data_IF_455643653253
#
_entry.id   IF_455643653253
#
_cell.length_a   1.000
_cell.length_b   1.000
_cell.length_c   1.000
_cell.angle_alpha   90.00
_cell.angle_beta   90.00
_cell.angle_gamma   90.00
#
_symmetry.space_group_name_H-M   'P 1'
#
loop_
_entity.id
_entity.type
_entity.pdbx_description
1 polymer ?
#
# COMPACT_ATOMS: atom_id res chain seq x y z
N UNK A 1 -5.27 -22.12 -22.63
CA UNK A 1 -6.94 -21.73 -22.17
C UNK A 1 -6.86 -20.55 -21.28
N UNK A 2 -8.18 -20.38 -20.66
CA UNK A 2 -8.40 -19.31 -19.35
C UNK A 2 -7.44 -19.63 -18.35
N UNK A 3 -7.02 -20.82 -18.09
CA UNK A 3 -6.21 -21.07 -16.91
C UNK A 3 -4.35 -20.67 -17.20
N UNK A 4 -4.30 -20.58 -18.17
CA UNK A 4 -2.77 -20.09 -18.61
C UNK A 4 -2.61 -18.35 -18.60
N UNK A 5 -3.62 -17.88 -18.33
CA UNK A 5 -3.29 -16.40 -18.27
C UNK A 5 -3.80 -15.72 -16.73
N UNK A 6 -4.94 -17.21 -16.21
CA UNK A 6 -4.79 -16.93 -14.38
C UNK A 6 -3.56 -16.84 -13.97
N UNK A 7 -3.23 -18.25 -14.46
CA UNK A 7 -1.67 -18.52 -13.71
C UNK A 7 -0.60 -16.70 -13.86
N UNK A 8 -0.53 -16.36 -15.29
CA UNK A 8 0.04 -15.55 -15.51
C UNK A 8 -0.12 -14.01 -14.55
N UNK A 9 -1.20 -13.71 -14.65
CA UNK A 9 -2.17 -12.80 -13.79
C UNK A 9 -1.52 -12.92 -12.37
N UNK A 10 -1.63 -14.16 -11.76
CA UNK A 10 -0.94 -14.58 -10.45
C UNK A 10 0.36 -14.51 -10.43
N UNK A 11 1.16 -14.87 -11.06
CA UNK A 11 2.41 -15.09 -11.14
C UNK A 11 3.29 -13.49 -11.09
N UNK A 12 3.06 -12.23 -11.64
CA UNK A 12 2.75 -11.26 -12.09
C UNK A 12 2.21 -10.41 -10.52
N UNK A 13 0.93 -10.64 -10.46
CA UNK A 13 0.73 -9.99 -8.79
C UNK A 13 1.58 -10.38 -8.08
N UNK A 14 1.78 -11.82 -7.32
CA UNK A 14 3.17 -12.21 -6.59
C UNK A 14 4.62 -11.21 -6.76
N UNK A 15 5.37 -11.17 -7.82
CA UNK A 15 6.35 -9.92 -8.49
C UNK A 15 5.81 -8.92 -8.09
N UNK A 16 4.82 -7.93 -8.73
CA UNK A 16 4.40 -6.96 -8.33
C UNK A 16 3.93 -6.00 -6.88
N UNK A 17 3.27 -7.66 -6.28
CA UNK A 17 3.52 -7.58 -4.34
C UNK A 17 4.52 -7.29 -3.75
N UNK A 18 5.75 -8.30 -4.24
CA UNK A 18 7.36 -8.36 -3.75
C UNK A 18 7.80 -6.82 -3.53
N UNK A 19 7.55 -6.51 -5.16
CA UNK A 19 8.09 -5.02 -5.44
C UNK A 19 8.01 -3.80 -4.16
N UNK A 20 6.31 -4.14 -4.51
CA UNK A 20 5.59 -2.88 -3.54
C UNK A 20 6.12 -3.23 -2.29
N UNK A 21 6.36 -3.95 -1.25
CA UNK A 21 6.42 -4.66 -0.21
C UNK A 21 8.10 -3.95 0.18
N UNK A 22 8.94 -4.43 -0.60
CA UNK A 22 9.90 -3.92 -0.65
C UNK A 22 10.35 -2.40 -0.61
N UNK A 23 9.71 -1.84 -1.25
CA UNK A 23 9.92 -0.10 -1.71
C UNK A 23 9.47 0.49 -0.40
N UNK A 24 7.58 0.05 0.11
CA UNK A 24 7.29 0.38 1.22
C UNK A 24 8.31 0.10 2.64
N UNK A 25 8.69 -0.91 2.57
CA UNK A 25 9.53 -0.87 3.47
C UNK A 25 10.98 0.38 3.43
N UNK A 26 11.22 0.98 3.02
CA UNK A 26 12.05 1.65 2.51
C UNK A 26 11.46 3.23 3.02
N UNK A 27 10.28 3.46 3.43
CA UNK A 27 9.41 4.62 3.95
C UNK A 27 9.31 4.84 5.48
N UNK A 28 9.20 5.83 5.81
CA UNK A 28 9.52 6.22 7.01
C UNK A 28 7.72 5.44 7.65
N UNK A 29 7.60 4.37 7.63
CA UNK A 29 7.07 3.83 8.13
C UNK A 29 6.71 3.49 9.60
N UNK A 30 5.93 3.18 10.33
CA UNK A 30 6.17 2.38 11.68
C UNK A 30 6.65 0.78 11.37
N UNK A 31 5.71 0.52 10.66
CA UNK A 31 5.66 -1.00 10.36
C UNK A 31 4.89 -1.68 9.17
N UNK A 32 5.63 -2.18 8.44
CA UNK A 32 4.85 -2.95 7.02
C UNK A 32 5.07 -4.23 7.46
N UNK A 33 3.40 -4.86 6.87
CA UNK A 33 3.19 -6.50 7.44
C UNK A 33 3.31 -7.38 5.95
N UNK A 34 3.97 -8.59 5.97
CA UNK A 34 4.22 -9.51 4.73
C UNK A 34 2.91 -9.68 4.78
N UNK A 35 2.92 -10.17 3.24
CA UNK A 35 1.22 -10.53 3.01
C UNK A 35 0.99 -11.35 1.46
N UNK A 36 0.07 -12.08 1.90
CA UNK A 36 -0.18 -13.58 0.91
C UNK A 36 -1.14 -12.86 0.18
N UNK A 37 -1.75 -11.85 0.64
CA UNK A 37 -3.44 -11.05 -0.19
C UNK A 37 -2.75 -10.44 -1.26
N UNK A 38 -3.73 -9.59 -1.95
CA UNK A 38 -3.67 -8.70 -2.68
C UNK A 38 -3.55 -7.60 -2.30
N UNK A 39 -3.14 -7.12 -1.25
CA UNK A 39 -2.97 -5.78 -0.55
C UNK A 39 -1.80 -5.92 0.36
N UNK A 40 -0.94 -5.00 0.97
CA UNK A 40 -0.46 -4.84 1.58
C UNK A 40 -0.93 -3.97 3.12
N UNK A 41 -0.79 -4.35 4.12
CA UNK A 41 -0.83 -3.06 5.85
C UNK A 41 -0.03 -2.47 5.82
N UNK A 42 -0.17 -1.19 6.23
CA UNK A 42 0.96 -0.59 6.96
C UNK A 42 0.54 0.08 7.73
N UNK A 43 1.99 0.79 9.00
CA UNK A 43 1.59 1.52 9.84
C UNK A 43 2.42 2.55 9.78
N UNK A 44 1.62 4.13 9.78
CA UNK A 44 2.16 4.92 9.71
C UNK A 44 3.20 5.32 11.37
N UNK A 45 3.38 6.81 11.24
CA UNK A 45 3.89 6.85 12.80
C UNK A 45 2.33 7.49 13.31
N UNK A 46 2.63 8.12 14.95
CA UNK A 46 1.34 7.78 15.47
C UNK A 46 0.67 9.54 15.03
N UNK A 47 -0.49 9.48 15.05
CA UNK A 47 -1.29 10.31 14.57
C UNK A 47 -1.33 10.56 13.19
N UNK A 48 -0.19 10.22 11.75
CA UNK A 48 -0.25 10.63 10.84
C UNK A 48 -0.95 9.69 9.62
N UNK A 49 -1.86 8.80 10.16
CA UNK A 49 -2.64 7.75 9.01
C UNK A 49 -3.38 8.26 8.15
N UNK A 50 -4.16 8.99 9.01
CA UNK A 50 -5.08 10.31 8.15
C UNK A 50 -4.84 11.86 6.99
N UNK A 51 -3.78 11.79 7.81
CA UNK A 51 -3.27 13.04 7.27
C UNK A 51 -2.77 12.42 6.05
N UNK A 52 -2.23 11.13 5.62
CA UNK A 52 -1.09 10.82 4.68
C UNK A 52 -2.48 10.09 4.03
N UNK A 53 -3.50 9.22 4.21
CA UNK A 53 -4.65 9.38 3.77
C UNK A 53 -5.45 10.38 2.86
N UNK A 54 -5.61 11.30 3.44
CA UNK A 54 -5.56 12.66 2.51
C UNK A 54 -4.98 13.41 1.49
N UNK A 55 -3.85 13.07 2.16
CA UNK A 55 -2.92 13.80 0.57
C UNK A 55 -2.58 13.14 -0.43
N UNK A 56 -3.15 11.57 -0.60
CA UNK A 56 -2.93 10.63 -1.10
C UNK A 56 -4.52 10.76 -2.14
N UNK A 57 -4.96 10.70 -1.37
CA UNK A 57 -6.67 10.98 -1.98
C UNK A 57 -6.50 12.31 -2.95
N UNK A 58 -5.98 13.53 -2.47
CA UNK A 58 -5.74 14.47 -3.02
C UNK A 58 -4.90 14.32 -4.18
N UNK A 59 -4.05 13.54 -4.25
CA UNK A 59 -2.82 13.50 -5.87
C UNK A 59 -3.88 11.99 -6.60
N UNK A 60 -4.91 11.81 -6.35
CA UNK A 60 -5.74 10.89 -7.18
C UNK A 60 -5.43 9.53 -6.73
N UNK A 61 -4.93 9.40 -5.78
CA UNK A 61 -4.33 7.90 -4.94
C UNK A 61 -5.61 7.54 -4.31
N UNK A 62 -5.90 7.05 -4.61
CA UNK A 62 -7.18 6.37 -3.37
C UNK A 62 -7.05 4.89 -2.64
N UNK A 63 -6.10 5.31 -1.53
CA UNK A 63 -6.46 3.65 -0.56
C UNK A 63 -7.05 3.53 0.61
N UNK A 64 -6.97 3.03 1.47
CA UNK A 64 -7.65 2.07 2.77
C UNK A 64 -7.34 2.41 3.82
N UNK A 65 -8.11 3.94 4.16
CA UNK A 65 -7.72 3.81 5.91
C UNK A 65 -8.19 2.91 6.56
N UNK A 66 -7.56 2.32 7.62
CA UNK A 66 -8.37 1.22 8.44
C UNK A 66 -8.21 2.13 9.93
N UNK A 67 -7.99 3.45 10.16
CA UNK A 67 -7.22 4.18 11.40
C UNK A 67 -8.76 4.83 11.90
N UNK A 68 -8.97 4.53 13.57
CA UNK A 68 -10.06 4.24 13.70
C UNK A 68 -11.14 3.51 13.66
N UNK A 69 -11.21 2.35 13.08
CA UNK A 69 -11.75 1.21 12.82
C UNK A 69 -11.92 0.04 14.14
N UNK A 70 -10.95 0.36 14.81
CA UNK A 70 -10.40 -0.78 15.75
C UNK A 70 -9.22 0.02 16.56
N UNK A 71 -9.26 -0.60 17.70
CA UNK A 71 -7.92 -0.18 18.69
C UNK A 71 -6.32 -0.66 18.23
N UNK A 72 -6.52 -2.11 17.79
CA UNK A 72 -5.16 -2.67 16.77
C UNK A 72 -4.82 -2.10 15.81
N UNK A 73 -6.24 -1.23 15.17
CA UNK A 73 -5.67 -1.23 14.06
C UNK A 73 -5.34 0.39 13.43
N UNK A 74 -5.10 1.04 14.69
CA UNK A 74 -4.48 2.75 14.80
C UNK A 74 -3.90 2.84 14.08
N UNK A 75 -3.60 4.13 13.23
CA UNK A 75 -2.60 4.11 12.50
C UNK A 75 -2.36 3.42 11.23
N UNK A 76 -3.09 2.32 11.04
CA UNK A 76 -2.84 1.71 9.84
C UNK A 76 -3.64 1.87 8.48
N UNK A 77 -3.04 1.81 7.00
CA UNK A 77 -3.44 2.11 5.97
C UNK A 77 -2.89 0.49 5.22
N UNK A 78 -3.89 0.36 4.34
CA UNK A 78 -4.00 -1.21 3.32
C UNK A 78 -4.17 -0.35 1.88
N UNK A 79 -2.75 -0.46 1.26
CA UNK A 79 -2.88 -0.61 -0.23
C UNK A 79 -2.81 -1.97 -0.75
N UNK A 80 -4.00 -1.76 -2.02
CA UNK A 80 -4.24 -2.71 -2.92
C UNK A 80 -3.06 -2.57 -3.68
N UNK A 81 -2.83 -3.73 -4.16
CA UNK A 81 -1.31 -4.04 -5.08
C UNK A 81 -2.04 -3.95 -6.37
N UNK A 82 -1.74 -3.49 -6.94
CA UNK A 82 -2.50 -2.98 -8.48
C UNK A 82 -1.29 -3.55 -9.84
N UNK A 83 -1.30 -2.99 -10.84
CA UNK A 83 -0.30 -2.91 -11.93
C UNK A 83 1.06 -2.23 -11.20
N UNK A 84 1.96 -2.36 -12.08
CA UNK A 84 3.14 -1.91 -11.92
C UNK A 84 3.19 -0.45 -11.86
N UNK A 85 2.61 0.53 -12.56
CA UNK A 85 2.12 1.72 -12.75
C UNK A 85 1.29 2.25 -11.62
N UNK A 86 0.20 1.31 -10.92
CA UNK A 86 -0.31 2.25 -10.17
C UNK A 86 0.44 1.91 -9.02
N UNK A 87 1.21 0.97 -8.91
CA UNK A 87 1.76 0.52 -7.54
C UNK A 87 3.35 1.84 -7.75
N UNK A 88 3.42 2.56 -8.60
CA UNK A 88 4.63 3.37 -8.60
C UNK A 88 4.09 5.07 -8.89
N UNK A 89 2.92 5.55 -9.17
CA UNK A 89 1.77 6.17 -8.76
C UNK A 89 2.03 6.27 -7.44
N UNK A 90 1.51 5.11 -6.38
CA UNK A 90 1.29 5.01 -4.91
C UNK A 90 2.52 5.53 -4.25
N UNK A 91 3.42 4.83 -4.61
CA UNK A 91 4.90 4.94 -4.39
C UNK A 91 5.29 6.60 -4.32
N UNK A 92 5.14 7.12 -5.30
CA UNK A 92 5.29 8.86 -5.47
C UNK A 92 4.43 9.32 -4.57
N UNK A 93 2.95 9.45 -4.56
CA UNK A 93 2.53 10.17 -3.57
C UNK A 93 2.47 9.82 -2.03
N UNK A 94 3.04 8.64 -1.89
CA UNK A 94 3.77 8.17 -0.79
C UNK A 94 4.97 8.71 -0.31
N UNK A 95 5.69 8.81 -1.05
CA UNK A 95 6.78 10.15 -1.25
C UNK A 95 6.64 11.03 -0.51
N UNK A 96 5.79 11.88 -1.14
CA UNK A 96 5.56 13.15 -1.27
C UNK A 96 4.45 13.29 0.43
N UNK A 97 3.69 12.37 0.57
CA UNK A 97 2.89 12.64 1.30
C UNK A 97 3.58 12.48 3.16
N UNK A 98 4.92 11.84 2.84
CA UNK A 98 5.62 11.25 4.31
C UNK A 98 7.23 12.02 4.20
N UNK A 99 6.77 13.59 3.25
CA UNK A 99 8.13 13.94 3.09
C UNK A 99 8.10 15.19 4.42
N UNK A 100 7.18 15.38 4.92
CA UNK A 100 6.81 16.06 6.03
C UNK A 100 7.18 16.05 7.57
#
# INVERSE_FOLDING_TARGET
>A
THFDVMKAQTDELRENRAELFAALQTLPLARVWPSEANFILARTQAGEARGVFEKLKEAGVLIKCLDGAHPQLQDCLRFTVGTADENRLLLQGLHSALAD
#
